data_IF_896775961827
#
_entry.id   IF_896775961827
#
_cell.length_a   1.000
_cell.length_b   1.000
_cell.length_c   1.000
_cell.angle_alpha   90.00
_cell.angle_beta   90.00
_cell.angle_gamma   90.00
#
_symmetry.space_group_name_H-M   'P 1'
#
loop_
_entity.id
_entity.type
_entity.pdbx_description
1 polymer ?
#
# COMPACT_ATOMS: atom_id res chain seq x y z
N UNK A 1 18.31 35.94 12.94
CA UNK A 1 17.23 34.87 13.01
C UNK A 1 17.07 34.01 11.82
N UNK A 2 17.65 32.94 11.66
CA UNK A 2 18.37 31.93 10.13
C UNK A 2 19.31 30.78 11.04
N UNK A 3 19.09 30.16 12.33
CA UNK A 3 19.71 28.86 12.62
C UNK A 3 18.71 28.32 13.18
N UNK A 4 17.56 28.51 13.24
CA UNK A 4 16.58 27.07 13.50
C UNK A 4 15.77 26.23 12.83
N UNK A 5 16.06 26.26 11.42
CA UNK A 5 15.41 25.28 10.38
C UNK A 5 16.35 23.95 10.06
N UNK A 6 17.17 24.02 10.54
CA UNK A 6 17.69 22.38 10.33
C UNK A 6 18.05 21.21 11.53
N UNK A 7 17.37 21.73 12.04
CA UNK A 7 17.32 20.22 13.64
C UNK A 7 15.93 19.31 13.56
N UNK A 8 15.15 19.46 12.47
CA UNK A 8 13.98 19.12 12.39
C UNK A 8 14.23 17.94 11.16
N UNK A 9 15.13 17.89 10.88
CA UNK A 9 14.83 16.72 9.58
C UNK A 9 15.30 14.77 10.15
N UNK A 10 15.97 15.01 11.02
CA UNK A 10 16.06 13.70 11.89
C UNK A 10 15.61 12.98 12.64
N UNK A 11 14.22 12.79 13.06
CA UNK A 11 13.25 12.10 13.77
C UNK A 11 11.81 11.89 13.31
N UNK A 12 12.33 10.77 12.58
CA UNK A 12 10.64 9.85 11.54
C UNK A 12 11.33 8.95 10.92
N UNK A 13 11.89 7.97 12.00
CA UNK A 13 12.44 6.55 11.46
C UNK A 13 12.67 5.72 12.72
N UNK A 14 11.63 5.49 13.38
CA UNK A 14 11.53 4.09 14.32
C UNK A 14 10.44 4.32 15.06
N UNK A 15 9.43 3.90 14.59
CA UNK A 15 7.76 3.45 16.00
C UNK A 15 7.32 2.20 14.84
N UNK A 16 7.78 1.03 15.15
CA UNK A 16 6.81 -0.57 14.98
C UNK A 16 7.92 -1.21 15.45
N UNK A 17 7.93 -1.16 16.93
CA UNK A 17 8.08 -1.98 18.10
C UNK A 17 7.50 -2.01 19.39
N UNK A 18 7.02 -3.60 19.20
CA UNK A 18 6.41 -4.42 20.70
C UNK A 18 5.34 -4.19 20.70
N UNK A 19 4.49 -5.66 20.21
CA UNK A 19 4.13 -6.38 21.61
C UNK A 19 4.32 -8.15 21.14
N UNK A 20 5.13 -8.79 22.14
CA UNK A 20 5.34 -9.77 21.98
C UNK A 20 4.33 -10.30 23.40
N UNK A 21 3.81 -11.52 23.18
CA UNK A 21 3.50 -12.97 24.09
C UNK A 21 2.28 -13.63 24.30
N UNK A 22 2.58 -15.31 23.39
CA UNK A 22 3.29 -16.12 24.13
C UNK A 22 2.27 -16.79 24.46
N UNK A 23 1.90 -17.77 23.48
CA UNK A 23 1.21 -18.68 24.45
C UNK A 23 1.34 -20.27 23.62
N UNK A 24 2.37 -21.62 23.85
CA UNK A 24 2.78 -22.62 23.77
C UNK A 24 1.53 -23.87 23.54
N UNK A 25 1.74 -24.79 22.67
CA UNK A 25 1.32 -26.12 22.61
C UNK A 25 0.17 -26.53 21.88
N UNK A 26 -0.18 -27.50 21.17
CA UNK A 26 0.80 -28.89 21.51
C UNK A 26 -0.02 -29.72 20.11
N UNK A 27 1.34 -30.45 20.08
CA UNK A 27 0.89 -31.85 18.62
C UNK A 27 0.10 -32.79 19.06
N UNK A 28 -0.49 -33.37 18.13
CA UNK A 28 -1.18 -34.76 17.33
C UNK A 28 -0.91 -35.17 16.57
N UNK A 29 -0.37 -35.92 16.05
CA UNK A 29 -0.56 -36.79 15.24
C UNK A 29 -1.78 -37.90 15.02
N UNK A 30 -2.20 -38.29 13.58
CA UNK A 30 -2.70 -39.75 13.90
C UNK A 30 -2.96 -39.57 12.10
N UNK A 31 -2.68 -40.87 11.51
CA UNK A 31 -2.42 -41.36 10.24
C UNK A 31 -3.12 -42.24 9.90
N UNK A 32 -3.28 -42.53 8.64
CA UNK A 32 -3.44 -43.03 7.86
C UNK A 32 -5.38 -43.67 7.69
N UNK A 33 -6.06 -43.65 6.17
CA UNK A 33 -6.03 -44.76 5.61
C UNK A 33 -6.89 -44.89 4.17
N UNK A 34 -6.41 -45.23 3.16
CA UNK A 34 -6.89 -45.37 1.71
C UNK A 34 -8.37 -45.88 1.74
N UNK A 35 -9.65 -45.72 1.12
CA UNK A 35 -9.87 -46.95 0.64
C UNK A 35 -11.03 -46.23 -0.98
N UNK A 36 -11.46 -46.97 -1.31
CA UNK A 36 -12.04 -46.38 -2.82
C UNK A 36 -13.27 -46.65 -3.07
N UNK A 37 -13.83 -46.00 -3.91
CA UNK A 37 -15.65 -45.84 -4.49
C UNK A 37 -16.41 -47.08 -4.03
N UNK A 38 -17.64 -46.36 -4.51
CA UNK A 38 -18.57 -46.20 -5.81
C UNK A 38 -19.23 -44.73 -6.20
N UNK A 39 -19.66 -43.93 -6.89
CA UNK A 39 -20.73 -43.57 -7.22
C UNK A 39 -22.03 -43.92 -7.44
N UNK A 40 -23.34 -43.15 -7.02
CA UNK A 40 -24.17 -43.10 -7.92
C UNK A 40 -24.78 -41.64 -8.29
N UNK A 41 -25.08 -41.46 -9.68
CA UNK A 41 -25.89 -40.45 -10.17
C UNK A 41 -26.85 -40.02 -9.31
N UNK A 42 -27.38 -38.96 -9.63
CA UNK A 42 -28.15 -37.85 -8.90
C UNK A 42 -28.16 -36.72 -8.87
N UNK A 43 -29.06 -36.39 -10.08
CA UNK A 43 -29.34 -35.01 -10.66
C UNK A 43 -30.26 -34.16 -9.35
N UNK A 44 -28.98 -33.13 -9.20
CA UNK A 44 -29.75 -32.37 -8.32
C UNK A 44 -29.62 -30.99 -8.94
N UNK A 45 -30.70 -30.46 -9.10
CA UNK A 45 -31.15 -29.05 -9.33
C UNK A 45 -30.15 -28.16 -8.42
N UNK A 46 -29.34 -26.81 -9.79
CA UNK A 46 -28.29 -25.99 -8.38
C UNK A 46 -28.84 -25.09 -7.33
N UNK A 47 -28.92 -25.65 -6.39
CA UNK A 47 -29.84 -24.79 -5.23
C UNK A 47 -29.29 -23.49 -5.09
N UNK A 48 -29.89 -22.80 -4.88
CA UNK A 48 -29.49 -21.02 -4.18
C UNK A 48 -28.59 -21.23 -2.95
N UNK A 49 -27.30 -20.99 -3.66
CA UNK A 49 -26.14 -20.70 -2.18
C UNK A 49 -26.43 -19.67 -1.86
N UNK A 50 -26.74 -20.22 -0.24
CA UNK A 50 -27.15 -19.26 0.63
C UNK A 50 -26.17 -18.30 0.63
N UNK A 51 -26.55 -16.89 0.31
CA UNK A 51 -25.45 -15.74 0.81
C UNK A 51 -24.71 -16.09 1.98
N UNK A 52 -23.71 -16.46 2.03
CA UNK A 52 -22.68 -16.03 3.44
C UNK A 52 -22.84 -14.64 3.89
N UNK A 53 -23.49 -14.59 5.19
CA UNK A 53 -23.56 -13.73 5.80
C UNK A 53 -22.01 -12.89 6.12
N UNK A 54 -21.84 -11.94 4.81
CA UNK A 54 -20.60 -11.17 4.89
C UNK A 54 -20.31 -10.38 6.53
N UNK A 55 -19.28 -10.03 6.91
CA UNK A 55 -18.66 -9.61 7.91
C UNK A 55 -18.81 -8.38 7.68
N UNK A 56 -18.80 -7.40 8.12
CA UNK A 56 -18.66 -5.93 8.22
C UNK A 56 -17.93 -5.52 9.64
N UNK A 57 -16.94 -4.78 9.00
CA UNK A 57 -16.23 -4.45 10.24
C UNK A 57 -17.04 -3.13 10.71
N UNK A 58 -16.69 -3.04 12.04
CA UNK A 58 -17.25 -2.03 12.87
C UNK A 58 -16.39 -0.77 12.41
N UNK A 59 -17.20 0.63 12.37
CA UNK A 59 -16.78 2.08 12.67
C UNK A 59 -15.63 1.93 13.68
N UNK A 60 -14.59 2.88 13.71
CA UNK A 60 -13.76 3.65 15.10
C UNK A 60 -14.50 4.13 15.90
N UNK A 61 -14.55 3.74 17.29
CA UNK A 61 -15.65 4.13 18.37
C UNK A 61 -15.31 5.53 18.54
N UNK A 62 -14.41 6.07 17.76
CA UNK A 62 -13.94 7.53 18.13
C UNK A 62 -14.42 8.48 17.26
N UNK A 63 -14.91 8.02 15.98
CA UNK A 63 -15.82 8.79 14.96
C UNK A 63 -16.83 9.04 15.72
N UNK A 64 -17.28 10.45 15.09
CA UNK A 64 -18.46 10.80 15.31
C UNK A 64 -20.23 11.16 14.41
N UNK A 65 -20.80 10.26 14.48
CA UNK A 65 -21.78 10.51 13.22
C UNK A 65 -22.55 11.28 12.97
N UNK A 66 -22.55 12.50 11.61
CA UNK A 66 -23.95 13.49 11.44
C UNK A 66 -24.06 13.04 10.31
N UNK A 67 -25.53 12.84 10.27
CA UNK A 67 -26.32 12.94 9.39
C UNK A 67 -26.41 11.24 8.48
N UNK A 68 -26.26 10.26 9.29
CA UNK A 68 -25.43 9.25 8.61
C UNK A 68 -23.54 9.25 8.06
N UNK A 69 -23.55 9.79 8.35
CA UNK A 69 -22.17 10.06 7.34
C UNK A 69 -20.85 10.24 9.04
N UNK A 70 -20.30 9.04 9.04
CA UNK A 70 -18.93 9.77 9.83
C UNK A 70 -18.07 10.84 9.49
N UNK A 71 -17.56 11.52 10.95
CA UNK A 71 -16.84 12.79 10.76
C UNK A 71 -15.16 12.74 11.44
N UNK A 72 -14.51 13.19 10.35
CA UNK A 72 -12.90 13.03 11.10
C UNK A 72 -12.29 14.13 11.68
N UNK A 73 -11.18 14.59 12.26
CA UNK A 73 -10.58 15.79 12.82
C UNK A 73 -9.84 15.83 11.99
N UNK A 74 -9.19 16.22 10.74
CA UNK A 74 -8.17 16.45 9.94
C UNK A 74 -7.28 17.55 10.21
N UNK A 75 -5.97 17.09 10.81
CA UNK A 75 -5.00 18.23 10.23
C UNK A 75 -4.36 18.79 8.95
N UNK A 76 -5.09 19.62 8.46
CA UNK A 76 -5.25 20.36 7.38
C UNK A 76 -3.59 21.23 7.15
N UNK A 77 -2.51 20.54 6.78
CA UNK A 77 -0.85 21.12 6.41
C UNK A 77 -1.05 22.51 5.78
N UNK A 78 -1.67 22.80 4.96
CA UNK A 78 -1.67 23.86 4.22
C UNK A 78 -2.24 25.24 5.01
N UNK A 79 -2.99 24.45 6.24
CA UNK A 79 -3.85 25.44 6.89
C UNK A 79 -2.75 26.17 7.98
N UNK A 80 -2.35 24.66 8.69
CA UNK A 80 -1.96 24.60 9.87
C UNK A 80 -3.01 24.48 10.91
N UNK A 81 -4.16 24.04 10.57
CA UNK A 81 -5.39 23.87 11.37
C UNK A 81 -6.01 22.29 11.52
N UNK A 82 -6.47 21.97 12.69
CA UNK A 82 -7.51 21.00 12.49
C UNK A 82 -8.63 21.39 11.67
N UNK A 83 -9.31 20.48 11.33
CA UNK A 83 -11.04 20.78 10.40
C UNK A 83 -11.62 19.42 10.89
N UNK A 84 -12.99 20.12 11.07
CA UNK A 84 -14.10 18.87 11.29
C UNK A 84 -14.44 18.76 9.81
N UNK A 85 -14.36 17.37 9.15
CA UNK A 85 -14.57 17.21 7.58
C UNK A 85 -15.80 15.41 7.93
N UNK A 86 -16.34 15.71 6.74
CA UNK A 86 -16.98 14.15 6.54
C UNK A 86 -15.88 13.48 5.85
N UNK A 87 -16.31 12.22 6.22
CA UNK A 87 -15.07 11.63 5.25
C UNK A 87 -14.89 11.42 4.06
N UNK A 88 -16.25 11.43 3.24
CA UNK A 88 -16.05 11.31 1.85
C UNK A 88 -15.70 12.67 1.16
N UNK A 89 -15.42 13.77 1.99
CA UNK A 89 -14.97 14.84 1.47
C UNK A 89 -13.28 15.08 1.46
N UNK A 90 -12.98 13.93 2.82
CA UNK A 90 -11.53 13.60 3.31
C UNK A 90 -11.22 12.93 1.90
N UNK A 91 -12.09 11.65 1.72
CA UNK A 91 -11.70 10.85 0.60
C UNK A 91 -11.36 11.17 -1.34
N UNK A 92 -12.03 12.34 -0.86
CA UNK A 92 -12.69 13.19 -2.20
C UNK A 92 -11.12 14.00 -2.37
N UNK A 93 -10.87 14.43 -1.53
CA UNK A 93 -9.10 15.04 -1.67
C UNK A 93 -7.79 14.12 -1.66
N UNK A 94 -8.31 13.10 -1.17
CA UNK A 94 -7.19 12.01 -1.23
C UNK A 94 -6.95 11.60 -2.52
N UNK A 95 -8.32 11.23 -2.68
CA UNK A 95 -8.46 10.45 -4.63
C UNK A 95 -7.95 11.03 -5.31
N UNK A 96 -8.18 12.53 -5.41
CA UNK A 96 -7.46 13.71 -6.41
C UNK A 96 -6.12 14.02 -6.39
N UNK A 97 -5.41 13.64 -5.23
CA UNK A 97 -3.89 13.64 -4.75
C UNK A 97 -3.67 12.35 -5.20
N UNK A 98 -3.99 11.36 -5.03
CA UNK A 98 -3.47 9.88 -5.57
C UNK A 98 -3.21 9.62 -6.96
N UNK A 99 -4.33 10.26 -7.64
CA UNK A 99 -4.63 9.78 -8.85
C UNK A 99 -5.21 10.70 -9.74
N UNK A 100 -4.70 10.71 -10.99
CA UNK A 100 -5.67 12.02 -11.99
C UNK A 100 -7.05 11.69 -12.43
N UNK A 101 -7.51 13.19 -11.74
CA UNK A 101 -8.85 13.41 -12.21
C UNK A 101 -9.83 13.08 -13.46
N UNK A 102 -8.76 12.26 -14.71
CA UNK A 102 -9.47 12.27 -15.89
C UNK A 102 -9.26 10.64 -16.11
N UNK A 103 -8.92 9.71 -15.39
CA UNK A 103 -8.75 8.29 -15.35
C UNK A 103 -10.21 8.02 -15.56
N UNK A 104 -10.00 6.18 -15.87
CA UNK A 104 -11.40 5.83 -15.76
C UNK A 104 -12.09 5.55 -14.74
N UNK A 105 -13.48 5.84 -14.79
CA UNK A 105 -14.45 5.78 -13.55
C UNK A 105 -14.25 4.35 -12.67
N UNK A 106 -13.84 3.56 -13.00
CA UNK A 106 -13.99 2.10 -12.43
C UNK A 106 -12.80 1.97 -11.53
N UNK A 107 -11.75 2.60 -11.92
CA UNK A 107 -10.10 2.74 -11.24
C UNK A 107 -10.46 3.90 -10.21
N UNK A 108 -11.10 4.86 -10.34
CA UNK A 108 -11.12 5.87 -9.70
C UNK A 108 -12.19 5.42 -8.61
N UNK A 109 -13.16 4.37 -8.67
CA UNK A 109 -13.54 3.89 -7.56
C UNK A 109 -12.78 3.05 -6.72
N UNK A 110 -12.40 1.81 -7.27
CA UNK A 110 -11.42 0.95 -6.81
C UNK A 110 -10.34 2.02 -5.48
N UNK A 111 -9.73 3.19 -6.22
CA UNK A 111 -8.95 3.72 -5.57
C UNK A 111 -10.17 4.44 -4.37
N UNK A 112 -11.11 4.85 -4.44
CA UNK A 112 -11.65 5.32 -3.25
C UNK A 112 -12.46 4.42 -2.15
N UNK A 113 -12.16 3.02 -2.61
CA UNK A 113 -13.01 2.36 -1.65
C UNK A 113 -11.70 2.04 -1.07
N UNK A 114 -10.33 1.77 -1.31
CA UNK A 114 -9.39 1.77 -0.72
C UNK A 114 -8.55 3.00 -0.60
N UNK A 115 -8.68 3.82 -0.14
CA UNK A 115 -8.55 5.04 0.38
C UNK A 115 -9.88 5.34 1.67
N UNK A 116 -10.59 5.08 1.85
CA UNK A 116 -11.78 5.38 2.74
C UNK A 116 -11.52 3.71 3.92
N UNK A 117 -11.03 2.63 2.84
CA UNK A 117 -10.31 1.72 3.87
C UNK A 117 -9.11 1.95 4.67
N UNK A 118 -8.54 2.71 4.19
CA UNK A 118 -6.83 3.25 4.85
C UNK A 118 -7.20 3.72 6.06
N UNK A 119 -8.33 4.89 5.62
CA UNK A 119 -8.49 5.93 6.72
C UNK A 119 -9.63 5.28 7.94
N UNK A 120 -10.00 4.59 7.25
CA UNK A 120 -10.36 3.81 8.68
C UNK A 120 -9.78 3.02 9.69
N UNK A 121 -8.83 2.01 8.89
CA UNK A 121 -7.96 1.25 9.77
C UNK A 121 -6.79 2.25 10.20
N UNK A 122 -6.65 2.98 9.69
CA UNK A 122 -5.42 4.20 10.04
C UNK A 122 -6.11 4.85 11.53
N UNK A 123 -7.17 5.09 11.91
CA UNK A 123 -7.89 5.71 12.49
C UNK A 123 -8.43 4.93 13.87
N UNK A 124 -8.57 3.32 13.20
CA UNK A 124 -8.53 2.39 14.57
C UNK A 124 -7.54 1.78 14.78
N UNK A 125 -6.68 2.37 14.51
CA UNK A 125 -5.24 1.82 15.11
C UNK A 125 -4.17 2.77 15.74
N UNK A 126 -4.18 3.41 15.14
CA UNK A 126 -2.88 4.55 15.02
C UNK A 126 -3.90 6.21 15.80
N UNK A 127 -2.99 7.05 16.55
CA UNK A 127 -3.50 8.26 16.35
C UNK A 127 -2.30 9.28 15.56
N UNK A 128 -3.55 10.02 15.18
CA UNK A 128 -2.38 11.25 14.03
C UNK A 128 -1.23 12.02 14.77
N UNK A 129 0.07 12.40 14.27
CA UNK A 129 1.08 12.69 15.18
C UNK A 129 0.71 14.60 14.83
N UNK A 130 -0.34 14.71 14.65
CA UNK A 130 -0.76 16.16 15.12
C UNK A 130 -2.22 16.13 16.52
N UNK A 131 -2.21 17.06 17.11
CA UNK A 131 -2.82 17.16 18.07
C UNK A 131 -4.11 17.44 17.82
N UNK A 132 -5.19 16.95 18.40
CA UNK A 132 -6.58 17.05 18.41
C UNK A 132 -7.05 16.61 17.23
N UNK A 133 -6.03 16.01 15.99
CA UNK A 133 -6.45 15.24 14.77
C UNK A 133 -6.54 13.59 14.61
N UNK A 134 -7.84 13.20 14.29
CA UNK A 134 -7.33 11.60 13.84
C UNK A 134 -6.69 11.42 12.71
N UNK A 135 -6.36 11.77 11.52
CA UNK A 135 -5.82 11.98 10.50
C UNK A 135 -5.31 13.37 10.24
N UNK A 136 -4.15 13.49 9.07
CA UNK A 136 -3.53 14.30 8.36
C UNK A 136 -3.66 14.78 6.74
N UNK A 137 -3.25 16.18 6.35
CA UNK A 137 -3.45 15.65 4.73
C UNK A 137 -1.67 15.86 4.29
N UNK A 138 -0.84 15.09 5.61
CA UNK A 138 0.64 14.96 5.39
C UNK A 138 0.83 13.84 4.67
N UNK A 139 1.20 13.96 3.11
CA UNK A 139 1.47 12.18 2.59
C UNK A 139 2.52 11.21 3.30
N UNK A 140 3.57 11.75 4.39
CA UNK A 140 4.14 11.13 5.34
C UNK A 140 3.50 10.33 6.18
N UNK A 141 2.72 10.87 6.73
CA UNK A 141 1.45 10.49 7.84
C UNK A 141 0.24 9.48 7.13
N UNK A 142 -0.22 9.44 6.03
CA UNK A 142 -1.20 9.06 5.45
C UNK A 142 -1.13 9.27 4.00
N UNK A 143 -2.15 9.64 3.28
CA UNK A 143 -2.31 9.75 2.02
C UNK A 143 -1.78 10.88 1.04
N UNK A 144 -1.58 10.90 0.02
CA UNK A 144 -1.49 12.07 -0.83
C UNK A 144 -2.62 12.52 -1.06
N UNK A 145 -2.91 13.99 -0.66
CA UNK A 145 -4.15 15.11 -0.44
C UNK A 145 -4.35 16.09 -1.61
N UNK A 146 -5.00 16.36 -2.25
CA UNK A 146 -5.21 17.58 -2.74
C UNK A 146 -6.45 18.34 -3.68
N UNK A 147 -7.10 18.75 -2.13
CA UNK A 147 -8.90 18.84 -2.70
C UNK A 147 -8.75 20.21 -3.93
N UNK A 148 -7.80 20.85 -3.85
CA UNK A 148 -8.04 21.91 -5.15
C UNK A 148 -8.10 21.50 -6.83
N UNK A 149 -7.70 19.65 -6.89
CA UNK A 149 -8.18 19.14 -7.51
C UNK A 149 -8.95 17.89 -7.79
N UNK A 150 -10.45 18.11 -7.11
CA UNK A 150 -11.82 17.95 -7.27
C UNK A 150 -12.40 18.28 -8.05
N UNK A 151 -12.45 17.71 -8.89
CA UNK A 151 -13.86 17.77 -9.76
C UNK A 151 -14.96 16.55 -10.25
N UNK A 152 -15.87 16.87 -10.75
CA UNK A 152 -17.43 16.35 -10.72
C UNK A 152 -17.08 14.77 -10.96
N UNK A 153 -15.93 14.44 -11.45
CA UNK A 153 -16.02 12.99 -11.39
C UNK A 153 -14.84 12.26 -10.61
N UNK A 154 -14.34 12.97 -9.76
CA UNK A 154 -13.64 12.29 -8.33
C UNK A 154 -15.10 12.35 -7.62
N UNK A 155 -16.01 13.45 -7.41
CA UNK A 155 -17.13 13.40 -6.51
C UNK A 155 -18.09 12.48 -7.10
N UNK A 156 -18.08 12.00 -8.58
CA UNK A 156 -19.04 11.14 -8.54
C UNK A 156 -18.36 9.64 -8.21
N UNK A 157 -17.42 9.15 -8.38
CA UNK A 157 -16.25 7.96 -7.79
C UNK A 157 -16.63 7.80 -6.45
N UNK A 158 -16.38 8.83 -5.64
CA UNK A 158 -16.66 8.88 -4.30
C UNK A 158 -18.28 8.47 -4.20
N UNK A 159 -19.44 9.30 -4.64
CA UNK A 159 -20.35 9.44 -3.91
C UNK A 159 -21.10 7.37 -4.90
N UNK A 160 -20.71 7.46 -5.86
CA UNK A 160 -20.99 5.67 -5.99
C UNK A 160 -20.47 4.74 -5.46
N UNK A 161 -19.61 5.12 -4.69
CA UNK A 161 -18.63 3.72 -3.89
C UNK A 161 -19.09 4.36 -2.49
N UNK A 162 -20.15 5.55 -1.86
CA UNK A 162 -20.22 6.07 -0.74
C UNK A 162 -20.60 5.14 0.06
N UNK A 163 -19.68 4.90 1.54
CA UNK A 163 -19.54 3.83 2.60
C UNK A 163 -18.95 2.76 2.30
N UNK A 164 -18.55 2.48 0.99
CA UNK A 164 -17.77 0.85 0.35
C UNK A 164 -15.93 0.88 0.89
N UNK A 165 -15.82 -0.21 1.87
CA UNK A 165 -15.07 -0.31 2.50
C UNK A 165 -14.24 -1.74 1.86
N UNK A 166 -13.34 -2.16 2.33
CA UNK A 166 -13.05 -3.64 1.92
C UNK A 166 -13.05 -4.55 3.63
N UNK A 167 -13.46 -5.55 3.70
CA UNK A 167 -13.72 -6.35 4.93
C UNK A 167 -12.97 -7.60 4.25
N UNK A 168 -12.08 -8.22 5.59
CA UNK A 168 -11.75 -9.40 5.58
C UNK A 168 -11.64 -10.01 6.60
N UNK A 169 -12.83 -10.91 6.66
CA UNK A 169 -13.12 -11.61 7.68
C UNK A 169 -13.89 -11.04 9.08
N UNK A 170 -14.28 -9.63 8.98
CA UNK A 170 -14.94 -8.77 9.78
C UNK A 170 -14.38 -7.68 9.81
N UNK A 171 -13.40 -7.39 9.71
CA UNK A 171 -11.74 -6.27 10.17
C UNK A 171 -11.53 -5.39 8.93
N UNK A 172 -11.27 -4.49 9.28
CA UNK A 172 -10.43 -3.47 8.17
C UNK A 172 -9.02 -3.94 7.86
N UNK A 173 -8.76 -4.51 6.49
CA UNK A 173 -7.30 -4.71 6.03
C UNK A 173 -6.99 -3.24 6.13
N UNK A 174 -5.22 -3.76 5.49
CA UNK A 174 -4.90 -2.48 5.02
C UNK A 174 -4.68 -2.68 3.88
N UNK A 175 -5.09 -1.51 3.36
CA UNK A 175 -5.90 -1.25 1.75
C UNK A 175 -4.20 -0.65 1.51
N UNK A 176 -3.48 -1.16 1.28
CA UNK A 176 -2.22 -1.13 0.29
C UNK A 176 -2.32 -0.70 -1.25
N UNK A 177 -2.11 0.64 -1.81
CA UNK A 177 -1.54 0.54 -3.39
C UNK A 177 -0.54 1.18 -3.19
N UNK A 178 0.21 1.06 -4.85
CA UNK A 178 1.12 2.25 -5.16
C UNK A 178 0.95 2.27 -6.48
N UNK A 179 2.06 3.76 -7.29
CA UNK A 179 1.66 3.40 -9.09
C UNK A 179 2.01 2.54 -9.94
N UNK A 180 2.78 1.85 -9.84
CA UNK A 180 3.30 0.75 -11.11
C UNK A 180 3.74 -0.51 -10.27
N UNK A 181 3.42 -1.49 -11.04
CA UNK A 181 3.31 -2.59 -10.33
C UNK A 181 5.23 -3.13 -10.90
N UNK A 182 5.10 -2.85 -12.40
CA UNK A 182 6.35 -3.49 -12.73
C UNK A 182 5.94 -4.94 -13.22
N UNK A 183 5.27 -4.95 -13.41
CA UNK A 183 4.81 -6.74 -14.19
C UNK A 183 4.30 -7.41 -12.79
N UNK A 184 4.38 -6.85 -11.31
CA UNK A 184 4.42 -8.19 -10.25
C UNK A 184 3.79 -7.46 -9.26
N UNK A 185 2.81 -7.34 -8.40
CA UNK A 185 2.61 -7.24 -6.66
C UNK A 185 3.05 -7.76 -5.78
N UNK A 186 3.70 -7.09 -5.05
CA UNK A 186 4.75 -7.94 -3.84
C UNK A 186 4.13 -8.36 -2.50
N UNK A 187 4.58 -9.48 -1.52
CA UNK A 187 4.02 -9.35 -0.10
C UNK A 187 4.32 -8.22 0.86
N UNK A 188 3.43 -7.81 1.78
CA UNK A 188 3.79 -6.72 2.53
C UNK A 188 5.15 -7.23 3.29
N UNK A 189 5.69 -8.36 3.52
CA UNK A 189 6.86 -8.13 4.64
C UNK A 189 7.94 -7.63 3.37
N UNK A 190 8.08 -8.74 2.55
CA UNK A 190 8.92 -8.28 1.62
C UNK A 190 9.20 -6.56 0.82
N UNK A 191 7.71 -6.18 0.23
CA UNK A 191 7.78 -4.94 0.04
C UNK A 191 7.82 -3.89 0.68
N UNK A 192 7.34 -3.59 2.25
CA UNK A 192 6.78 -2.99 3.15
C UNK A 192 7.98 -2.66 4.38
N UNK A 193 8.71 -4.11 4.67
CA UNK A 193 9.26 -4.51 5.90
C UNK A 193 8.46 -4.89 6.85
N UNK A 194 6.96 -5.41 6.43
CA UNK A 194 5.94 -5.54 7.42
C UNK A 194 6.35 -6.38 8.57
N UNK A 195 6.27 -6.14 9.72
CA UNK A 195 6.71 -6.49 11.12
C UNK A 195 5.69 -7.84 11.91
N UNK A 196 4.51 -7.54 11.37
CA UNK A 196 3.59 -8.31 11.52
C UNK A 196 3.58 -10.02 10.74
N UNK A 197 2.51 -10.71 10.70
CA UNK A 197 2.37 -12.02 10.31
C UNK A 197 2.15 -11.50 8.69
N UNK A 198 2.45 -12.16 7.57
CA UNK A 198 1.83 -11.88 5.98
C UNK A 198 0.54 -11.88 6.13
N UNK A 199 0.11 -11.04 5.65
CA UNK A 199 -1.98 -11.11 5.90
C UNK A 199 -2.06 -11.36 5.15
N UNK A 200 -3.33 -12.43 5.06
CA UNK A 200 -3.98 -13.73 4.69
C UNK A 200 -4.66 -12.68 2.90
N UNK A 201 -4.92 -11.56 2.99
CA UNK A 201 -5.36 -10.84 1.75
C UNK A 201 -4.51 -10.80 0.69
N UNK A 202 -3.36 -10.54 0.97
CA UNK A 202 -2.22 -9.70 0.40
C UNK A 202 -1.71 -10.99 -1.28
N UNK A 203 -1.04 -10.77 -1.93
CA UNK A 203 -0.49 -12.09 -2.85
C UNK A 203 0.10 -11.46 -4.20
N UNK A 204 1.08 -12.16 -4.48
CA UNK A 204 1.38 -11.90 -5.78
C UNK A 204 0.66 -12.04 -7.09
N UNK A 205 0.22 -11.18 -7.46
CA UNK A 205 -0.10 -11.47 -8.97
C UNK A 205 0.80 -10.25 -10.14
N UNK A 206 0.08 -11.20 -11.21
CA UNK A 206 0.48 -10.30 -12.35
C UNK A 206 -0.06 -8.98 -12.86
N UNK A 207 0.35 -8.04 -12.85
CA UNK A 207 -0.12 -6.36 -13.25
C UNK A 207 -0.36 -6.12 -14.21
N UNK A 208 -1.40 -5.86 -15.26
CA UNK A 208 -1.50 -5.33 -16.02
C UNK A 208 -1.25 -3.72 -16.32
N UNK A 209 0.01 -3.60 -15.89
CA UNK A 209 -0.07 -1.98 -16.01
C UNK A 209 0.16 -1.28 -17.35
N UNK A 210 -0.27 -0.73 -17.41
CA UNK A 210 -1.15 0.15 -18.61
C UNK A 210 0.08 0.80 -19.48
N UNK A 211 0.14 0.71 -20.76
CA UNK A 211 0.85 0.92 -21.36
C UNK A 211 1.40 2.53 -21.52
N UNK A 212 0.26 3.30 -21.04
CA UNK A 212 0.22 4.86 -21.31
C UNK A 212 0.56 5.20 -19.71
N UNK A 213 1.39 4.24 -19.33
CA UNK A 213 2.42 5.14 -17.69
C UNK A 213 2.89 5.75 -18.10
N UNK A 214 3.96 6.61 -18.11
CA UNK A 214 5.15 7.76 -18.37
C UNK A 214 6.46 6.52 -18.64
N UNK A 215 7.24 6.32 -19.59
CA UNK A 215 8.46 6.05 -19.65
C UNK A 215 8.93 5.75 -18.32
N UNK A 216 9.63 7.09 -17.71
CA UNK A 216 10.04 7.16 -16.83
C UNK A 216 9.04 6.70 -15.42
N UNK A 217 7.97 5.89 -15.01
CA UNK A 217 7.62 4.88 -14.44
C UNK A 217 7.55 3.83 -14.72
N UNK A 218 7.65 3.39 -16.05
CA UNK A 218 7.85 1.89 -16.92
C UNK A 218 9.44 1.23 -16.23
N UNK A 219 10.29 2.22 -16.75
CA UNK A 219 11.73 2.06 -17.04
C UNK A 219 12.41 3.23 -16.68
N UNK A 220 13.08 2.90 -15.11
CA UNK A 220 14.05 4.25 -14.70
C UNK A 220 15.24 3.63 -14.44
N UNK A 221 16.31 5.13 -14.01
CA UNK A 221 17.62 5.14 -14.17
C UNK A 221 17.72 6.32 -12.86
N UNK A 222 18.68 5.38 -11.80
CA UNK A 222 18.53 6.68 -10.44
C UNK A 222 20.11 6.61 -10.36
N UNK A 223 20.60 8.36 -9.93
CA UNK A 223 21.99 7.91 -9.82
C UNK A 223 22.30 8.56 -8.69
N UNK A 224 23.25 8.16 -7.66
CA UNK A 224 23.80 8.54 -6.66
C UNK A 224 25.42 8.45 -6.58
N UNK A 225 25.72 9.01 -5.34
CA UNK A 225 27.06 9.03 -4.75
C UNK A 225 27.20 8.36 -4.15
N UNK A 226 28.55 7.30 -3.89
CA UNK A 226 29.06 6.33 -2.93
C UNK A 226 28.55 6.88 -1.51
N UNK A 227 28.84 8.18 -1.63
CA UNK A 227 28.86 8.69 -0.21
C UNK A 227 27.38 8.83 0.26
N UNK A 228 26.15 9.31 -0.70
CA UNK A 228 24.84 9.04 -0.25
C UNK A 228 24.74 7.52 -0.24
N UNK A 229 24.86 6.62 -0.84
CA UNK A 229 24.42 4.94 -0.20
C UNK A 229 25.36 5.03 0.87
N UNK A 230 26.45 5.32 1.47
CA UNK A 230 26.80 5.16 2.57
C UNK A 230 26.40 5.98 3.67
N UNK A 231 25.26 6.91 3.55
CA UNK A 231 24.92 7.39 4.47
C UNK A 231 23.26 6.65 4.79
N UNK A 232 22.57 6.57 3.58
CA UNK A 232 21.37 5.71 3.51
C UNK A 232 21.63 4.34 4.10
N UNK A 233 22.50 3.47 3.87
CA UNK A 233 22.70 2.34 4.14
C UNK A 233 22.92 2.62 6.17
N UNK A 234 23.41 3.16 6.56
CA UNK A 234 23.75 3.92 7.77
C UNK A 234 22.35 4.69 8.46
N UNK A 235 21.60 4.78 7.65
CA UNK A 235 19.64 5.58 8.18
C UNK A 235 19.26 4.15 8.02
N UNK A 236 19.12 3.47 7.69
CA UNK A 236 18.69 2.18 6.94
C UNK A 236 19.25 1.01 8.33
N UNK A 237 20.06 1.53 9.68
CA UNK A 237 20.79 0.67 10.11
C UNK A 237 21.84 -0.25 10.16
N UNK A 238 22.22 -0.09 8.97
CA UNK A 238 23.16 -0.86 8.48
C UNK A 238 24.89 -0.25 8.16
N UNK A 239 25.98 -0.41 8.88
CA UNK A 239 27.05 0.42 8.53
C UNK A 239 27.98 0.32 7.91
N UNK A 240 28.28 0.45 7.02
CA UNK A 240 28.94 0.45 5.81
C UNK A 240 30.51 1.44 5.88
N UNK A 241 31.37 1.14 5.20
CA UNK A 241 32.95 2.55 5.36
C UNK A 241 32.88 2.77 4.13
N UNK A 242 32.67 2.40 2.53
CA UNK A 242 32.77 2.84 1.88
C UNK A 242 31.12 2.23 0.97
N UNK A 243 31.24 2.27 -0.76
CA UNK A 243 30.21 1.61 -1.26
C UNK A 243 31.39 2.04 -2.90
N UNK A 244 32.22 0.99 -2.76
CA UNK A 244 33.58 0.50 -3.41
C UNK A 244 33.16 -0.54 -4.40
N UNK A 245 32.04 -1.62 -3.89
CA UNK A 245 31.23 -2.46 -4.22
C UNK A 245 29.62 -2.14 -4.12
N UNK A 246 28.93 -2.70 -5.20
CA UNK A 246 27.66 -2.87 -4.99
C UNK A 246 27.28 -3.36 -5.57
N UNK A 247 26.15 -4.73 -4.94
CA UNK A 247 25.74 -5.60 -5.73
C UNK A 247 24.10 -5.71 -5.90
N UNK A 248 23.62 -6.33 -6.35
CA UNK A 248 22.00 -6.73 -5.86
C UNK A 248 21.84 -8.36 -5.11
N UNK A 249 21.56 -8.68 -4.03
CA UNK A 249 21.22 -9.95 -3.48
C UNK A 249 20.01 -10.66 -4.44
N UNK A 250 19.30 -11.19 -3.33
CA UNK A 250 18.34 -12.31 -4.01
C UNK A 250 17.13 -11.65 -4.18
N UNK A 251 16.33 -11.95 -5.02
CA UNK A 251 14.74 -12.02 -5.46
C UNK A 251 13.64 -12.46 -4.59
N UNK A 252 12.51 -12.11 -4.62
CA UNK A 252 11.48 -12.68 -4.44
C UNK A 252 11.14 -13.23 -5.79
N UNK A 253 9.71 -13.72 -5.67
CA UNK A 253 9.11 -14.41 -6.46
C UNK A 253 8.64 -13.34 -7.75
N UNK A 254 7.81 -12.28 -6.97
CA UNK A 254 7.57 -10.78 -7.66
C UNK A 254 9.09 -10.47 -8.73
N UNK A 255 10.28 -11.17 -8.30
CA UNK A 255 11.41 -10.04 -8.83
C UNK A 255 11.66 -9.37 -8.63
N UNK A 256 11.40 -8.96 -7.20
CA UNK A 256 11.94 -7.63 -6.21
C UNK A 256 13.05 -7.77 -5.58
N UNK A 257 13.98 -7.07 -5.54
CA UNK A 257 15.19 -7.17 -4.94
C UNK A 257 15.12 -7.37 -3.27
N UNK A 258 15.31 -8.43 -2.67
CA UNK A 258 15.37 -8.15 -1.36
C UNK A 258 16.45 -7.49 -0.67
N UNK A 259 17.64 -7.81 -0.90
CA UNK A 259 19.02 -6.76 -0.06
C UNK A 259 19.66 -6.50 -1.77
N UNK A 260 20.40 -4.93 -1.48
CA UNK A 260 21.53 -4.48 -2.11
C UNK A 260 22.60 -4.76 -0.75
N UNK A 261 23.87 -5.40 -1.91
CA UNK A 261 24.80 -5.89 -0.91
C UNK A 261 25.58 -4.62 -1.30
N UNK A 262 26.17 -3.67 -0.12
CA UNK A 262 27.42 -2.63 0.11
C UNK A 262 28.68 -3.08 0.47
N UNK A 263 29.75 -3.37 -0.35
CA UNK A 263 31.27 -3.91 0.70
C UNK A 263 30.87 -4.79 1.16
N UNK A 264 29.96 -5.84 0.61
CA UNK A 264 29.68 -7.17 1.43
C UNK A 264 29.03 -7.40 2.72
N UNK A 265 28.19 -5.82 2.65
CA UNK A 265 26.90 -5.68 3.97
C UNK A 265 25.35 -5.71 2.92
N UNK A 266 24.84 -6.45 3.94
CA UNK A 266 23.31 -6.99 3.18
C UNK A 266 22.43 -5.40 3.55
N UNK A 267 21.96 -5.00 2.79
CA UNK A 267 21.07 -3.63 3.40
C UNK A 267 19.71 -3.53 2.76
N UNK A 268 19.03 -4.02 3.73
CA UNK A 268 17.23 -3.85 2.67
C UNK A 268 16.89 -3.05 1.67
N UNK A 269 16.73 -3.84 0.94
CA UNK A 269 16.37 -2.98 -0.72
C UNK A 269 15.31 -1.76 -0.17
N UNK A 270 13.87 -2.12 0.35
CA UNK A 270 12.85 -1.30 0.74
C UNK A 270 13.50 -0.39 1.56
N UNK A 271 14.12 -0.38 2.54
CA UNK A 271 14.63 0.42 3.87
C UNK A 271 15.82 1.42 2.72
N UNK A 272 16.30 0.95 2.22
CA UNK A 272 17.56 1.44 1.34
C UNK A 272 17.08 2.66 0.51
N UNK A 273 16.07 1.86 -0.38
CA UNK A 273 15.17 2.99 -1.65
C UNK A 273 14.88 3.99 -0.21
N UNK A 274 14.19 3.79 0.36
CA UNK A 274 13.43 4.80 1.28
C UNK A 274 14.23 5.93 1.95
N UNK A 275 15.75 5.65 2.56
CA UNK A 275 16.56 6.82 2.72
C UNK A 275 17.25 7.08 1.36
N UNK A 276 16.95 6.69 0.12
CA UNK A 276 18.13 7.02 -0.71
C UNK A 276 16.97 8.11 -1.67
N UNK A 277 15.57 8.57 -1.34
CA UNK A 277 14.72 9.24 -2.14
C UNK A 277 13.82 8.20 -3.04
N UNK A 278 12.80 7.90 -2.59
CA UNK A 278 11.74 6.87 -3.30
C UNK A 278 11.37 7.16 -4.56
N UNK A 279 11.56 8.74 -4.65
CA UNK A 279 11.22 9.47 -6.01
C UNK A 279 11.86 9.30 -6.90
N UNK A 280 13.55 8.86 -6.78
CA UNK A 280 14.68 8.67 -7.53
C UNK A 280 14.57 7.04 -7.53
N UNK A 281 15.14 6.48 -6.51
CA UNK A 281 14.95 4.94 -6.84
C UNK A 281 13.57 4.61 -6.41
N UNK A 282 12.90 4.42 -7.58
CA UNK A 282 11.34 4.37 -7.89
C UNK A 282 10.78 3.03 -7.14
N UNK A 283 11.45 1.94 -7.15
CA UNK A 283 11.06 0.54 -7.01
C UNK A 283 11.90 -0.58 -6.25
N UNK A 284 11.62 -1.34 -6.11
CA UNK A 284 13.06 -2.46 -5.43
C UNK A 284 12.85 -3.38 -6.75
N UNK A 285 12.38 -3.61 -7.86
CA UNK A 285 12.23 -3.88 -9.03
C UNK A 285 13.53 -3.44 -10.12
N UNK A 286 14.62 -3.63 -8.98
CA UNK A 286 15.93 -3.39 -9.61
C UNK A 286 16.04 -4.23 -10.85
N UNK A 287 16.81 -3.66 -11.56
CA UNK A 287 17.51 -4.56 -13.36
C UNK A 287 18.85 -4.72 -13.35
N UNK A 288 19.24 -3.79 -13.18
CA UNK A 288 21.07 -3.84 -12.79
C UNK A 288 21.78 -2.35 -11.97
N UNK A 289 22.69 -2.93 -11.66
CA UNK A 289 23.73 -1.98 -10.94
C UNK A 289 24.94 -1.47 -11.16
N UNK A 290 25.61 -0.53 -11.53
CA UNK A 290 26.68 -0.38 -12.09
C UNK A 290 27.06 0.99 -11.38
N UNK A 291 28.76 0.68 -11.21
CA UNK A 291 29.48 2.05 -10.43
C UNK A 291 30.65 2.75 -11.41
N UNK A 292 30.32 4.00 -11.67
CA UNK A 292 31.58 5.07 -12.34
C UNK A 292 32.28 5.86 -11.43
N UNK A 293 33.43 5.66 -11.43
CA UNK A 293 34.18 6.64 -10.09
C UNK A 293 33.48 6.62 -8.94
N UNK A 294 32.85 8.12 -8.38
CA UNK A 294 31.72 8.01 -7.43
C UNK A 294 30.38 7.78 -7.36
N UNK A 295 30.30 8.07 -8.83
CA UNK A 295 28.49 7.61 -9.38
C UNK A 295 28.36 5.61 -9.11
N UNK A 296 26.95 5.51 -8.87
CA UNK A 296 26.21 4.55 -8.32
C UNK A 296 25.15 4.53 -8.78
N UNK A 297 24.92 3.59 -10.41
CA UNK A 297 23.74 3.71 -11.10
C UNK A 297 22.79 2.89 -10.76
N UNK A 298 21.50 2.43 -10.58
CA UNK A 298 20.69 1.50 -10.45
C UNK A 298 19.41 2.06 -11.70
N UNK A 299 19.10 0.47 -12.19
CA UNK A 299 18.17 0.68 -13.38
C UNK A 299 17.06 -0.01 -12.95
N UNK A 300 15.52 -0.34 -12.83
CA UNK A 300 14.55 -0.84 -12.91
C UNK A 300 13.77 -0.40 -13.64
N UNK A 301 12.18 -1.32 -12.97
CA UNK A 301 10.72 -0.45 -13.47
C UNK A 301 10.22 -0.27 -12.84
N UNK A 302 8.97 0.06 -12.51
CA UNK A 302 8.05 0.13 -11.90
C UNK A 302 7.75 1.80 -10.70
N UNK A 303 7.12 1.53 -9.55
CA UNK A 303 6.95 2.96 -9.06
C UNK A 303 6.39 2.41 -7.50
N UNK A 304 6.99 2.43 -6.84
CA UNK A 304 6.26 2.25 -4.89
C UNK A 304 6.46 0.49 -4.33
N UNK A 305 6.20 0.49 -3.69
CA UNK A 305 6.58 -0.72 -2.54
C UNK A 305 6.10 -2.26 -3.56
N UNK A 306 4.65 -2.26 -4.38
CA UNK A 306 4.23 -3.35 -5.01
C UNK A 306 3.40 -4.23 -4.10
N UNK A 307 2.92 -3.60 -3.13
CA UNK A 307 2.05 -4.15 -2.35
C UNK A 307 0.77 -3.97 -2.72
N UNK A 308 -0.32 -4.43 -2.52
CA UNK A 308 -1.95 -4.51 -3.08
C UNK A 308 -2.29 -3.75 -3.92
N UNK A 309 -3.00 -2.85 -4.60
CA UNK A 309 -3.32 -2.18 -6.01
C UNK A 309 -2.49 -1.30 -6.37
N UNK A 310 -2.22 -1.96 -7.71
CA UNK A 310 -1.09 -0.81 -8.53
C UNK A 310 -2.40 -0.16 -9.11
N UNK A 311 -2.23 1.36 -9.26
CA UNK A 311 -2.46 2.54 -10.06
C UNK A 311 -3.12 1.66 -11.44
N UNK A 312 -1.72 1.92 -11.96
CA UNK A 312 -1.57 1.97 -13.57
C UNK A 312 -2.29 0.47 -13.86
N UNK A 313 -1.94 -0.47 -13.16
CA UNK A 313 -2.66 -1.98 -13.42
C UNK A 313 -4.47 -1.64 -13.23
N UNK A 314 -4.79 -0.80 -12.53
CA UNK A 314 -6.19 -0.82 -11.99
C UNK A 314 -6.80 0.43 -13.48
N UNK A 315 -5.81 1.12 -13.46
CA UNK A 315 -6.35 2.28 -15.29
C UNK A 315 -6.94 0.88 -16.37
N UNK A 316 -5.55 0.32 -16.83
CA UNK A 316 -5.66 -0.57 -17.35
C UNK A 316 -7.01 -1.86 -17.43
N UNK A 317 -6.92 -2.36 -16.22
CA UNK A 317 -8.08 -2.74 -16.07
C UNK A 317 -9.43 -2.62 -16.20
N UNK A 318 -9.82 -1.11 -15.92
CA UNK A 318 -10.95 -0.33 -16.44
C UNK A 318 -10.70 0.04 -17.50
N UNK A 319 -10.15 0.55 -18.37
CA UNK A 319 -9.99 0.07 -19.87
C UNK A 319 -10.76 -0.91 -20.58
N UNK A 320 -10.27 -2.28 -20.10
CA UNK A 320 -10.80 -3.47 -20.52
C UNK A 320 -12.33 -3.74 -20.00
N UNK A 321 -12.91 -2.89 -19.24
CA UNK A 321 -14.47 -2.50 -18.92
C UNK A 321 -13.88 -3.36 -17.41
N UNK A 322 -13.55 -4.41 -16.31
CA UNK A 322 -13.46 -4.18 -15.49
C UNK A 322 -14.09 -3.42 -14.65
N UNK A 323 -14.94 -3.79 -13.52
CA UNK A 323 -15.70 -2.89 -12.57
C UNK A 323 -14.61 -3.00 -11.39
N UNK A 324 -15.15 -1.78 -10.70
CA UNK A 324 -13.97 -1.49 -9.11
C UNK A 324 -13.71 -2.89 -8.25
N UNK A 325 -15.05 -3.55 -8.13
CA UNK A 325 -14.77 -4.75 -7.35
C UNK A 325 -13.52 -5.93 -8.37
N UNK A 326 -14.14 -5.97 -9.26
CA UNK A 326 -13.21 -6.43 -10.20
C UNK A 326 -11.59 -6.47 -10.03
N UNK A 327 -11.65 -4.98 -10.06
CA UNK A 327 -10.16 -4.33 -9.95
C UNK A 327 -9.60 -4.57 -8.32
N UNK A 328 -10.43 -4.09 -7.73
CA UNK A 328 -9.78 -5.07 -6.09
C UNK A 328 -9.70 -6.29 -5.72
N UNK A 329 -10.32 -7.16 -6.54
CA UNK A 329 -10.23 -8.56 -6.13
C UNK A 329 -9.36 -9.33 -7.31
N UNK A 330 -8.40 -8.47 -7.81
CA UNK A 330 -7.73 -9.08 -8.49
C UNK A 330 -6.90 -8.80 -7.65
N UNK A 331 -6.52 -7.38 -7.02
CA UNK A 331 -4.90 -7.32 -5.94
C UNK A 331 -5.47 -8.09 -4.41
N UNK A 332 -6.05 -8.14 -4.35
CA UNK A 332 -7.04 -8.55 -2.79
C UNK A 332 -7.35 -9.90 -2.91
N UNK A 333 -6.68 -11.04 -2.38
CA UNK A 333 -7.63 -12.33 -2.23
C UNK A 333 -8.61 -12.64 -0.73
N UNK A 334 -9.56 -13.15 -0.92
CA UNK A 334 -10.39 -13.44 0.24
C UNK A 334 -10.97 -12.07 1.13
N UNK A 335 -11.13 -10.68 0.09
CA UNK A 335 -12.09 -9.97 0.32
C UNK A 335 -13.22 -9.29 0.37
N UNK A 336 -13.92 -9.26 1.09
CA UNK A 336 -15.46 -8.69 0.74
C UNK A 336 -15.76 -6.95 0.67
N UNK A 337 -16.47 -6.62 -0.60
CA UNK A 337 -16.71 -5.13 -0.30
C UNK A 337 -17.91 -4.67 0.34
N UNK A 338 -17.97 -3.83 1.24
CA UNK A 338 -19.06 -4.35 2.44
C UNK A 338 -19.43 -2.42 1.87
N UNK A 339 -20.60 -1.98 2.75
CA UNK A 339 -21.10 -0.46 2.91
C UNK A 339 -21.42 -0.55 4.32
N UNK A 340 -20.79 0.52 4.69
CA UNK A 340 -20.69 0.88 6.26
C UNK A 340 -22.02 1.97 6.37
N UNK A 341 -21.71 2.96 5.60
CA UNK A 341 -23.17 3.90 5.75
C UNK A 341 -23.54 4.14 4.31
N UNK A 342 -24.50 4.52 4.37
CA UNK A 342 -25.54 5.28 2.92
C UNK A 342 -25.12 6.60 2.66
#
# INVERSE_FOLDING_TARGET
MRKRKELFRSLCLVLCLSLMMGVLAGCSWFSGNEQATPAPEGSQTPGEAEAADVKKPALPEKLTMKDGTPWVQVYVVADEKVEDMDIETYVQGVLAGEMRNDWPMEALKAQAILARTFVLKFIAEKNSRYDGADISTDITEAQAYDASSVNDRIKQAVEETRGQVLSYEGELPYAWFHAHAGGKTELSQAGLEFKGEEPGYTQIVESPDSDKAPTSVKNWTATFTKGELVEAARQAGVSVKSADSVELGDRTESGRVIQIIIDGQPVSAPALRIQLDGKKLKSTMIEDVSISGDEVTFTGSGYGHGVGMSQWGAYAMAEEGKSADQIVQHYFKNVDIVSLWT
#
